data_IF_010546268322
#
_entry.id   IF_010546268322
#
_cell.length_a   1.000
_cell.length_b   1.000
_cell.length_c   1.000
_cell.angle_alpha   90.00
_cell.angle_beta   90.00
_cell.angle_gamma   90.00
#
_symmetry.space_group_name_H-M   'P 1'
#
loop_
_entity.id
_entity.type
_entity.pdbx_description
1 polymer ?
#
# COMPACT_ATOMS: atom_id res chain seq x y z
N UNK A 1 2.07 17.88 16.08
CA UNK A 1 1.18 18.03 14.88
C UNK A 1 -0.18 17.24 15.84
N UNK A 2 -1.68 18.11 15.62
CA UNK A 2 -2.56 18.27 16.05
C UNK A 2 -3.83 18.24 15.41
N UNK A 3 -3.49 17.46 14.12
CA UNK A 3 -4.97 17.26 13.32
C UNK A 3 -5.76 16.13 13.96
N UNK A 4 -6.70 16.70 14.27
CA UNK A 4 -7.77 15.58 14.70
C UNK A 4 -8.09 13.97 13.72
N UNK A 5 -8.42 14.69 12.35
CA UNK A 5 -8.98 13.39 11.23
C UNK A 5 -7.64 12.48 11.35
N UNK A 6 -6.23 13.14 11.23
CA UNK A 6 -4.96 12.03 11.65
C UNK A 6 -4.90 11.17 12.36
N UNK A 7 -5.30 11.59 13.67
CA UNK A 7 -5.69 10.87 14.93
C UNK A 7 -6.83 9.87 14.44
N UNK A 8 -7.66 10.18 14.16
CA UNK A 8 -9.12 8.80 13.72
C UNK A 8 -8.67 8.26 12.88
N UNK A 9 -8.08 8.74 11.68
CA UNK A 9 -7.56 7.86 10.53
C UNK A 9 -6.38 6.54 10.93
N UNK A 10 -5.21 6.81 12.38
CA UNK A 10 -4.74 5.84 12.61
C UNK A 10 -5.46 4.89 13.70
N UNK A 11 -6.16 5.65 14.34
CA UNK A 11 -7.25 4.62 15.21
C UNK A 11 -8.42 3.61 14.52
N UNK A 12 -8.30 3.83 13.32
CA UNK A 12 -9.27 2.66 12.12
C UNK A 12 -8.12 2.23 11.17
N UNK A 13 -7.07 1.92 11.45
CA UNK A 13 -5.67 1.49 10.59
C UNK A 13 -5.96 -0.30 10.38
N UNK A 14 -6.46 -0.60 11.77
CA UNK A 14 -6.96 -2.35 11.79
C UNK A 14 -7.69 -2.26 11.08
N UNK A 15 -8.95 -1.92 10.78
CA UNK A 15 -10.28 -2.24 9.92
C UNK A 15 -9.55 -2.07 8.41
N UNK A 16 -8.45 -2.18 8.10
CA UNK A 16 -7.90 -2.45 6.62
C UNK A 16 -7.61 -3.79 6.34
N UNK A 17 -7.30 -4.91 7.68
CA UNK A 17 -6.52 -5.69 7.62
C UNK A 17 -7.73 -6.93 7.17
N UNK A 18 -7.81 -7.47 5.71
CA UNK A 18 -8.23 -8.61 4.89
C UNK A 18 -9.04 -7.78 4.10
N UNK A 19 -8.65 -6.38 3.01
CA UNK A 19 -9.13 -5.68 2.55
C UNK A 19 -7.83 -5.97 0.95
N UNK A 20 -8.33 -6.19 0.21
CA UNK A 20 -7.76 -6.20 -1.21
C UNK A 20 -7.80 -4.92 -1.89
N UNK A 21 -6.66 -4.62 -1.94
CA UNK A 21 -5.67 -3.44 -3.13
C UNK A 21 -5.27 -3.61 -4.28
N UNK A 22 -6.10 -3.16 -5.00
CA UNK A 22 -5.74 -3.55 -6.87
C UNK A 22 -4.31 -2.58 -7.24
N UNK A 23 -3.29 -2.61 -7.77
CA UNK A 23 -2.18 -1.69 -8.57
C UNK A 23 -2.52 -1.81 -9.77
N UNK A 24 -2.41 -0.19 -10.91
CA UNK A 24 -2.05 -0.47 -12.49
C UNK A 24 -0.54 -1.30 -12.47
N UNK A 25 0.68 -1.17 -11.46
CA UNK A 25 1.36 -1.57 -11.82
C UNK A 25 2.15 -2.22 -10.28
N UNK A 26 3.06 -2.70 -10.86
CA UNK A 26 4.44 -3.58 -9.74
C UNK A 26 4.81 -2.48 -8.48
N UNK A 27 4.42 -2.57 -7.46
CA UNK A 27 4.96 -1.40 -6.52
C UNK A 27 6.21 -1.98 -5.98
N UNK A 28 6.50 -1.03 -5.03
CA UNK A 28 8.24 -1.16 -4.61
C UNK A 28 7.82 -2.22 -3.23
N UNK A 29 9.13 -3.12 -2.85
CA UNK A 29 9.19 -4.06 -1.93
C UNK A 29 9.33 -3.07 -0.50
N UNK A 30 9.19 -1.57 -0.43
CA UNK A 30 9.04 -1.01 1.03
C UNK A 30 7.08 -0.81 0.66
N UNK A 31 6.61 -0.69 -0.08
CA UNK A 31 5.14 -0.32 -0.54
C UNK A 31 4.23 -1.71 0.38
N UNK A 32 4.98 -2.56 -0.46
CA UNK A 32 4.31 -4.22 -0.25
C UNK A 32 4.53 -4.89 1.21
N UNK A 33 5.98 -4.39 1.26
CA UNK A 33 5.80 -4.67 3.11
C UNK A 33 5.05 -3.68 3.84
N UNK A 34 4.96 -2.70 3.54
CA UNK A 34 3.55 -1.78 4.40
C UNK A 34 2.41 -2.13 4.48
N UNK A 35 1.98 -2.79 3.22
CA UNK A 35 0.80 -3.14 2.96
C UNK A 35 0.10 -4.31 3.89
N UNK A 36 1.28 -5.15 3.47
CA UNK A 36 0.89 -6.67 4.13
C UNK A 36 1.39 -6.47 5.88
N UNK A 37 1.79 -5.25 6.31
CA UNK A 37 1.77 -4.99 7.41
C UNK A 37 0.45 -4.52 8.55
N UNK A 38 -0.06 -3.72 7.38
CA UNK A 38 -1.91 -3.03 7.19
C UNK A 38 -2.59 -4.34 7.20
N UNK A 39 -2.06 -5.71 6.97
CA UNK A 39 -3.23 -7.02 6.71
C UNK A 39 -3.59 -6.76 5.71
N UNK A 40 -3.45 -5.92 4.32
CA UNK A 40 -4.14 -5.31 3.32
C UNK A 40 -3.50 -6.77 2.24
N UNK A 41 -4.43 -7.35 1.42
CA UNK A 41 -3.75 -8.34 0.40
C UNK A 41 -3.56 -7.84 -0.83
N UNK A 42 -2.70 -7.48 -1.56
CA UNK A 42 -2.17 -6.69 -2.76
C UNK A 42 -2.34 -7.46 -3.49
N UNK A 43 -2.78 -7.00 -4.66
CA UNK A 43 -2.30 -7.60 -6.25
C UNK A 43 -1.97 -6.46 -7.29
N UNK A 44 -1.34 -6.79 -8.35
CA UNK A 44 -0.74 -5.93 -9.37
C UNK A 44 -0.50 -6.29 -11.03
N UNK A 45 -0.91 -5.45 -11.61
CA UNK A 45 -0.48 -6.15 -13.01
C UNK A 45 0.86 -5.68 -13.28
N UNK A 46 1.27 -6.66 -13.70
CA UNK A 46 2.89 -6.87 -13.95
C UNK A 46 3.12 -5.71 -15.40
N UNK A 47 3.25 -4.20 -15.20
CA UNK A 47 3.65 -3.31 -15.20
C UNK A 47 4.35 -2.72 -14.66
N UNK A 48 5.85 -2.12 -14.96
CA UNK A 48 6.70 -1.59 -13.82
C UNK A 48 5.89 -0.25 -13.75
N UNK A 49 6.41 0.99 -13.41
CA UNK A 49 5.85 2.22 -13.05
C UNK A 49 6.62 2.97 -14.44
N UNK A 50 8.12 2.81 -14.32
CA UNK A 50 8.95 3.28 -15.46
C UNK A 50 8.86 2.62 -16.77
N UNK A 51 9.02 3.11 -18.01
CA UNK A 51 9.12 2.45 -19.22
C UNK A 51 10.88 2.06 -18.87
N UNK A 52 11.37 1.77 -18.23
CA UNK A 52 12.63 1.51 -18.20
C UNK A 52 12.52 0.13 -17.47
N UNK A 53 13.38 -0.82 -17.99
CA UNK A 53 13.43 -2.30 -17.44
C UNK A 53 14.35 -2.79 -16.20
N UNK A 54 14.90 -1.51 -15.73
CA UNK A 54 15.23 -1.76 -14.71
C UNK A 54 14.43 -0.71 -12.99
N UNK A 55 14.23 -1.28 -11.98
CA UNK A 55 13.90 -1.11 -10.86
C UNK A 55 15.26 -1.18 -9.68
N UNK A 56 15.76 0.29 -9.61
CA UNK A 56 17.04 0.60 -8.61
C UNK A 56 16.08 0.70 -7.32
#
# INVERSE_FOLDING_TARGET
ATNPVAAQTIAHVDDLRGCDAFFSVIISATDENLYRKLGINVCCEPKYEQHTYYHK
#
